data_IF_597830526997
#
_entry.id   IF_597830526997
#
_cell.length_a   1.000
_cell.length_b   1.000
_cell.length_c   1.000
_cell.angle_alpha   90.00
_cell.angle_beta   90.00
_cell.angle_gamma   90.00
#
_symmetry.space_group_name_H-M   'P 1'
#
loop_
_entity.id
_entity.type
_entity.pdbx_description
1 polymer ?
#
# COMPACT_ATOMS: atom_id res chain seq x y z
N UNK A 1 -22.39 -8.14 -0.21
CA UNK A 1 -22.74 -7.12 -0.03
C UNK A 1 -22.08 -6.24 -1.25
N UNK A 2 -23.35 -5.83 -2.28
CA UNK A 2 -22.77 -4.94 -3.59
C UNK A 2 -21.93 -3.63 -2.63
N UNK A 3 -20.35 -3.58 -2.96
CA UNK A 3 -20.08 -2.44 -2.51
C UNK A 3 -20.78 -1.26 -3.55
N UNK A 4 -21.51 0.19 -3.26
CA UNK A 4 -21.99 0.99 -4.01
C UNK A 4 -20.72 1.77 -4.38
N UNK A 5 -20.95 2.59 -5.40
CA UNK A 5 -19.93 3.33 -6.04
C UNK A 5 -19.96 4.41 -4.92
N UNK A 6 -20.18 4.54 -3.82
CA UNK A 6 -19.86 5.71 -2.85
C UNK A 6 -18.39 5.53 -3.04
N UNK A 7 -18.39 6.88 -3.69
CA UNK A 7 -17.63 7.84 -3.90
C UNK A 7 -15.61 7.56 -3.31
N UNK A 8 -15.31 6.17 -3.93
CA UNK A 8 -14.27 5.50 -3.40
C UNK A 8 -12.84 6.54 -3.92
N UNK A 9 -13.12 7.84 -4.94
CA UNK A 9 -12.66 8.87 -5.82
C UNK A 9 -12.12 9.96 -4.31
N UNK A 10 -12.84 9.66 -2.90
CA UNK A 10 -12.20 10.88 -2.18
C UNK A 10 -11.33 10.23 -1.33
N UNK A 11 -10.70 9.10 -1.74
CA UNK A 11 -9.45 8.54 -0.52
C UNK A 11 -9.78 8.54 0.67
N UNK A 12 -9.31 8.01 1.19
CA UNK A 12 -8.81 7.49 2.83
C UNK A 12 -7.97 8.22 3.25
N UNK A 13 -8.09 8.31 4.50
CA UNK A 13 -7.26 9.19 5.05
C UNK A 13 -6.43 8.22 6.02
N UNK A 14 -4.97 8.18 6.15
CA UNK A 14 -4.51 7.01 6.56
C UNK A 14 -2.90 7.50 7.21
N UNK A 15 -3.25 7.32 8.59
CA UNK A 15 -2.03 7.96 9.64
C UNK A 15 -0.52 7.02 9.47
N UNK A 16 0.45 7.91 8.65
CA UNK A 16 1.79 7.04 8.31
C UNK A 16 2.52 7.26 9.80
N UNK A 17 3.58 6.73 9.70
CA UNK A 17 4.54 5.84 11.15
C UNK A 17 5.29 7.32 11.73
N UNK A 18 5.34 8.36 10.14
CA UNK A 18 6.32 9.44 10.46
C UNK A 18 5.01 10.20 11.20
N UNK A 19 3.79 10.03 11.78
CA UNK A 19 3.06 10.75 11.87
C UNK A 19 2.21 11.93 11.33
N UNK A 20 2.23 11.74 9.37
CA UNK A 20 1.53 12.67 8.68
C UNK A 20 0.25 11.69 8.38
N UNK A 21 -0.78 12.30 8.28
CA UNK A 21 -1.77 11.76 7.33
C UNK A 21 -1.92 12.15 5.96
N UNK A 22 -1.99 10.62 5.66
CA UNK A 22 -2.29 11.16 4.31
C UNK A 22 -3.37 10.53 3.31
N UNK A 23 -4.13 11.04 2.41
CA UNK A 23 -5.07 10.88 1.86
C UNK A 23 -5.05 9.85 0.75
N UNK A 24 -4.87 8.45 0.73
CA UNK A 24 -4.58 7.48 0.00
C UNK A 24 -6.05 7.25 -0.80
N UNK A 25 -5.94 6.95 -2.44
CA UNK A 25 -6.90 6.88 -3.09
C UNK A 25 -6.68 5.78 -3.48
N UNK A 26 -7.75 4.65 -3.99
CA UNK A 26 -7.66 3.64 -4.84
C UNK A 26 -6.64 3.58 -5.96
N UNK A 27 -6.26 2.29 -6.09
CA UNK A 27 -5.28 2.71 -7.60
C UNK A 27 -6.01 2.39 -8.85
N UNK A 28 -5.76 3.22 -9.96
CA UNK A 28 -6.01 3.16 -10.93
C UNK A 28 -5.92 1.91 -11.28
N UNK A 29 -6.41 1.27 -12.57
CA UNK A 29 -6.12 0.01 -13.70
C UNK A 29 -4.50 0.17 -13.77
N UNK A 30 -4.14 1.04 -14.22
CA UNK A 30 -2.63 1.29 -14.69
C UNK A 30 -1.54 1.05 -13.62
N UNK A 31 -2.08 1.61 -12.19
CA UNK A 31 -1.44 1.63 -11.38
C UNK A 31 -1.64 -0.05 -10.61
N UNK A 32 -2.41 -0.52 -10.52
CA UNK A 32 -3.33 -1.43 -10.12
C UNK A 32 -2.28 -2.91 -11.11
N UNK A 33 -2.07 -2.64 -12.76
CA UNK A 33 -0.97 -3.42 -13.10
C UNK A 33 0.38 -3.16 -12.71
N UNK A 34 1.17 -2.21 -12.40
CA UNK A 34 2.26 -2.48 -11.54
C UNK A 34 2.64 -3.03 -10.57
N UNK A 35 1.58 -2.89 -9.68
CA UNK A 35 1.66 -3.39 -8.40
C UNK A 35 0.90 -4.20 -8.15
N UNK A 36 -0.04 -5.37 -9.08
CA UNK A 36 -0.33 -6.45 -9.20
C UNK A 36 1.13 -7.41 -9.51
N UNK A 37 2.20 -6.71 -10.35
CA UNK A 37 3.51 -7.36 -10.75
C UNK A 37 4.49 -7.03 -9.45
N UNK A 38 4.40 -6.22 -8.82
CA UNK A 38 4.98 -6.46 -7.50
C UNK A 38 4.79 -7.43 -6.58
N UNK A 39 3.15 -7.57 -6.08
CA UNK A 39 2.60 -8.37 -5.41
C UNK A 39 2.95 -9.60 -5.72
N UNK A 40 3.12 -9.82 -7.16
CA UNK A 40 2.82 -11.25 -8.30
C UNK A 40 4.43 -12.11 -7.60
N UNK A 41 5.85 -11.18 -7.12
CA UNK A 41 7.14 -11.41 -6.48
C UNK A 41 6.92 -11.51 -5.48
N UNK A 42 6.08 -11.05 -4.61
CA UNK A 42 5.35 -11.19 -3.71
C UNK A 42 5.36 -12.56 -2.98
N UNK A 43 4.34 -12.91 -4.11
CA UNK A 43 3.07 -14.22 -4.13
C UNK A 43 3.90 -15.75 -3.88
N UNK A 44 5.42 -15.40 -4.37
CA UNK A 44 6.40 -16.46 -4.30
C UNK A 44 6.29 -16.82 -3.04
N UNK A 45 6.36 -15.86 -2.15
CA UNK A 45 7.14 -16.11 -0.66
C UNK A 45 5.55 -17.12 0.04
N UNK A 46 5.81 -17.85 -0.30
CA UNK A 46 4.89 -19.45 0.26
C UNK A 46 5.21 -18.72 1.48
N UNK A 47 3.49 -19.03 2.06
CA UNK A 47 3.50 -18.93 3.82
C UNK A 47 3.55 -20.10 4.91
N UNK A 48 4.74 -21.40 4.23
CA UNK A 48 4.97 -21.84 5.15
C UNK A 48 5.64 -21.79 6.17
N UNK A 49 6.74 -20.83 6.06
CA UNK A 49 7.25 -20.33 7.22
C UNK A 49 7.35 -18.90 7.49
N UNK A 50 6.30 -18.76 8.90
CA UNK A 50 5.62 -17.82 9.23
C UNK A 50 6.74 -17.05 10.33
N UNK A 51 7.83 -17.24 10.42
CA UNK A 51 9.38 -17.30 11.05
C UNK A 51 10.05 -16.70 10.34
N UNK A 52 10.32 -16.75 9.04
CA UNK A 52 11.55 -16.38 8.10
C UNK A 52 11.67 -15.05 8.49
N UNK A 53 12.35 -14.02 8.88
CA UNK A 53 12.89 -12.45 8.53
C UNK A 53 12.62 -12.17 7.23
N UNK A 54 11.56 -10.93 7.16
CA UNK A 54 11.44 -10.71 6.12
C UNK A 54 13.12 -10.05 5.61
N UNK A 55 13.14 -10.33 4.35
CA UNK A 55 14.50 -10.25 3.49
C UNK A 55 14.31 -8.95 2.76
N UNK A 56 15.29 -8.00 3.09
CA UNK A 56 15.68 -7.10 2.09
C UNK A 56 14.98 -6.79 0.68
N UNK A 57 14.77 -7.94 0.21
CA UNK A 57 14.10 -8.21 -1.23
C UNK A 57 12.39 -8.07 -0.92
N UNK A 58 11.91 -8.18 0.13
CA UNK A 58 10.46 -8.09 1.12
C UNK A 58 10.31 -7.25 1.13
N UNK A 59 10.92 -6.57 1.44
CA UNK A 59 10.67 -5.01 2.06
C UNK A 59 11.14 -4.05 1.08
N UNK A 60 11.67 -4.05 0.02
CA UNK A 60 11.82 -3.27 -1.42
C UNK A 60 10.48 -3.52 -2.13
N UNK A 61 10.36 -4.85 -2.17
CA UNK A 61 8.88 -5.50 -2.90
C UNK A 61 7.57 -4.37 -1.98
N UNK A 62 7.86 -4.15 -0.91
CA UNK A 62 6.97 -3.20 -0.11
C UNK A 62 6.86 -2.18 -0.02
N UNK A 63 8.13 -1.44 -0.30
CA UNK A 63 8.47 -0.19 -0.93
C UNK A 63 7.84 0.30 -2.40
N UNK A 64 8.07 -0.36 -2.72
CA UNK A 64 8.15 -0.69 -4.53
C UNK A 64 6.37 -0.37 -4.51
N UNK A 65 5.78 -1.41 -4.32
CA UNK A 65 3.94 -1.35 -4.13
C UNK A 65 3.71 -0.23 -3.59
N UNK A 66 4.09 0.22 -2.34
CA UNK A 66 3.34 1.37 -1.62
C UNK A 66 3.79 2.72 -1.87
N UNK A 67 4.69 2.77 -2.97
CA UNK A 67 5.19 3.87 -3.97
C UNK A 67 4.47 4.11 -4.83
N UNK A 68 4.14 3.01 -5.89
CA UNK A 68 2.98 2.76 -6.63
C UNK A 68 1.77 3.88 -6.14
N UNK A 69 1.15 2.97 -5.28
CA UNK A 69 0.19 3.51 -4.65
C UNK A 69 0.11 5.07 -4.31
N UNK A 70 1.45 5.39 -3.81
CA UNK A 70 1.67 6.74 -2.93
C UNK A 70 2.17 7.58 -4.78
N UNK A 71 2.50 7.43 -5.97
CA UNK A 71 2.83 7.98 -6.79
C UNK A 71 1.47 8.98 -7.60
N UNK A 72 0.24 8.85 -7.11
CA UNK A 72 -0.70 9.61 -7.56
C UNK A 72 -1.37 10.76 -6.20
N UNK A 73 -0.83 10.47 -4.94
CA UNK A 73 -1.89 10.72 -4.32
C UNK A 73 -0.18 11.70 -3.75
N UNK A 74 1.00 11.61 -3.43
CA UNK A 74 2.48 12.17 -2.68
C UNK A 74 3.55 11.51 -3.90
N UNK A 75 3.50 12.60 -4.85
CA UNK A 75 4.71 12.02 -6.24
C UNK A 75 5.97 12.56 -5.01
N UNK A 76 6.39 13.13 -4.37
CA UNK A 76 7.35 13.40 -3.45
C UNK A 76 7.61 12.13 -2.77
N UNK A 77 6.77 11.62 -1.98
CA UNK A 77 7.11 10.02 -1.04
C UNK A 77 7.32 9.39 -1.81
N UNK A 78 6.58 8.84 -3.07
CA UNK A 78 6.70 7.85 -4.14
C UNK A 78 8.39 7.91 -4.77
N UNK A 79 8.89 8.90 -4.98
CA UNK A 79 10.12 9.15 -5.61
C UNK A 79 11.31 8.67 -4.46
N UNK A 80 11.07 9.36 -3.25
CA UNK A 80 11.93 8.65 -2.15
C UNK A 80 12.08 7.58 -1.32
N UNK A 81 12.36 6.57 -1.89
CA UNK A 81 12.26 5.53 -1.40
C UNK A 81 12.54 5.21 0.20
N UNK A 82 14.10 5.79 0.23
CA UNK A 82 14.45 5.94 2.43
C UNK A 82 13.23 6.41 2.72
N UNK A 83 12.93 7.71 2.18
CA UNK A 83 11.30 8.38 3.29
C UNK A 83 10.21 7.56 3.07
N UNK A 84 10.00 6.94 1.94
CA UNK A 84 8.93 5.96 2.10
C UNK A 84 9.25 4.91 3.41
N UNK A 85 10.20 4.27 3.72
CA UNK A 85 10.78 2.88 4.48
C UNK A 85 10.59 3.85 5.55
N UNK A 86 11.18 5.00 6.38
CA UNK A 86 10.78 5.52 7.79
C UNK A 86 9.35 5.98 7.69
N UNK A 87 8.29 5.91 6.70
CA UNK A 87 7.47 6.06 7.10
C UNK A 87 6.05 5.18 6.80
N UNK A 88 6.16 4.20 6.43
CA UNK A 88 5.66 3.10 6.23
C UNK A 88 5.81 1.96 7.14
N UNK A 89 5.36 2.07 8.28
CA UNK A 89 4.86 1.15 9.28
C UNK A 89 3.93 -0.44 8.35
N UNK A 90 4.60 -1.80 8.62
CA UNK A 90 3.49 -3.12 8.75
C UNK A 90 2.00 -2.13 8.28
N UNK A 91 1.52 -1.83 9.48
CA UNK A 91 0.07 -1.24 9.89
C UNK A 91 -0.34 -0.36 8.76
N UNK A 92 0.47 0.50 8.84
CA UNK A 92 0.20 1.89 7.48
C UNK A 92 0.30 0.83 5.61
N UNK A 93 1.40 0.44 5.76
CA UNK A 93 1.48 -0.93 4.66
C UNK A 93 -0.44 -1.82 4.41
N UNK A 94 -0.69 -2.30 5.59
CA UNK A 94 -1.55 -2.76 5.50
C UNK A 94 -3.04 -2.01 5.09
N UNK A 95 -3.11 -1.07 5.54
CA UNK A 95 -4.20 0.04 5.43
C UNK A 95 -4.00 0.56 4.16
N UNK A 96 -2.83 1.18 3.71
CA UNK A 96 -2.49 1.61 2.58
C UNK A 96 -3.00 0.13 0.87
N UNK A 97 -2.74 -1.08 1.15
CA UNK A 97 -3.17 -1.80 0.61
C UNK A 97 -4.79 -2.03 0.68
N UNK A 98 -5.21 -1.91 1.54
CA UNK A 98 -6.77 -1.98 1.57
C UNK A 98 -7.57 -0.97 1.16
N UNK A 99 -6.60 0.24 1.18
CA UNK A 99 -7.67 1.52 0.36
C UNK A 99 -7.23 1.44 -1.15
N UNK A 100 -5.72 0.96 -1.41
CA UNK A 100 -5.73 0.57 -3.00
C UNK A 100 -6.10 0.28 -3.64
N UNK A 101 -6.52 -1.39 -3.31
CA UNK A 101 -7.68 -2.24 -3.93
C UNK A 101 -9.28 -2.02 -3.66
N UNK A 102 -9.20 -0.43 -3.03
CA UNK A 102 -10.71 -0.33 -3.26
C UNK A 102 -11.75 -0.88 -1.85
N UNK A 103 -11.10 -0.96 -0.75
CA UNK A 103 -11.41 -1.86 0.52
C UNK A 103 -11.49 -0.62 1.77
N UNK A 104 -12.44 -0.38 2.17
CA UNK A 104 -11.79 0.91 3.42
C UNK A 104 -11.45 0.53 4.36
N UNK A 105 -9.95 0.57 4.57
CA UNK A 105 -9.27 0.18 5.86
C UNK A 105 -9.58 0.79 7.02
N UNK A 106 -10.85 1.44 6.97
CA UNK A 106 -11.62 1.50 8.56
C UNK A 106 -12.71 1.12 8.66
N UNK A 107 -12.80 0.20 8.07
CA UNK A 107 -14.29 -0.23 7.99
C UNK A 107 -14.36 -1.35 8.93
N UNK A 108 -12.55 -1.82 9.46
CA UNK A 108 -12.70 -2.68 10.61
C UNK A 108 -11.96 -1.98 12.07
N UNK A 109 -13.25 -1.87 12.26
CA UNK A 109 -13.59 -1.42 13.71
C UNK A 109 -14.66 -1.53 13.83
#
# INVERSE_FOLDING_TARGET
MAAKNDDLRVGYDIVFADGATRKIKPLTIRQLRSFMKVMDKMQDLDTEDTTQSMSDEDIDNMVEAAAIALSKVDKELSEDSDALEDALDLRCFGALMAASMGNDPNLDQ
#
